data_IF_410968535093
#
_entry.id   IF_410968535093
#
_cell.length_a   1.000
_cell.length_b   1.000
_cell.length_c   1.000
_cell.angle_alpha   90.00
_cell.angle_beta   90.00
_cell.angle_gamma   90.00
#
_symmetry.space_group_name_H-M   'P 1'
#
loop_
_entity.id
_entity.type
_entity.pdbx_description
1 polymer ?
#
# COMPACT_ATOMS: atom_id res chain seq x y z
N UNK A 1 12.37 -0.07 -9.00
CA UNK A 1 12.04 -0.97 -8.44
C UNK A 1 10.84 -1.72 -8.57
N UNK A 2 11.19 -2.95 -8.75
CA UNK A 2 10.10 -4.00 -9.34
C UNK A 2 8.69 -3.88 -8.11
N UNK A 3 7.65 -3.18 -8.18
CA UNK A 3 6.40 -3.32 -7.39
C UNK A 3 6.12 -4.62 -6.90
N UNK A 4 6.25 -5.15 -5.81
CA UNK A 4 6.26 -6.08 -4.82
C UNK A 4 4.11 -6.02 -4.81
N UNK A 5 3.60 -7.21 -4.43
CA UNK A 5 2.18 -7.51 -3.97
C UNK A 5 2.19 -7.03 -2.97
N UNK A 6 2.77 -6.55 -2.48
CA UNK A 6 3.01 -5.97 -0.67
C UNK A 6 2.64 -4.34 -1.50
N UNK A 7 3.66 -4.06 -1.75
CA UNK A 7 3.49 -2.42 -2.14
C UNK A 7 2.15 -2.41 -2.85
N UNK A 8 1.42 -3.23 -3.59
CA UNK A 8 0.12 -2.87 -4.49
C UNK A 8 -1.06 -2.78 -3.72
N UNK A 9 -1.18 -3.72 -2.32
CA UNK A 9 -2.04 -3.92 -1.14
C UNK A 9 -2.10 -2.71 -0.67
N UNK A 10 -0.82 -2.71 -0.26
CA UNK A 10 -0.83 -1.16 0.62
C UNK A 10 -1.38 0.06 0.00
N UNK A 11 -0.72 0.64 -1.02
CA UNK A 11 -1.07 1.12 -1.66
C UNK A 11 -2.71 1.40 -2.34
N UNK A 12 -3.13 -0.10 -2.60
CA UNK A 12 -4.64 -0.43 -2.83
C UNK A 12 -5.28 0.36 -1.91
N UNK A 13 -5.16 0.16 -0.22
CA UNK A 13 -5.32 0.50 1.39
C UNK A 13 -5.80 1.97 0.95
N UNK A 14 -4.47 2.44 0.67
CA UNK A 14 -4.28 3.97 1.22
C UNK A 14 -4.97 4.20 -0.01
N UNK A 15 -4.83 4.04 -1.54
CA UNK A 15 -5.68 4.95 -1.96
C UNK A 15 -7.65 4.87 -2.27
N UNK A 16 -7.74 3.68 -1.78
CA UNK A 16 -9.47 3.69 -1.81
C UNK A 16 -9.97 3.23 -0.31
N UNK A 17 -9.29 3.07 0.83
CA UNK A 17 -9.71 3.32 2.11
C UNK A 17 -8.88 4.13 3.30
N UNK A 18 -8.08 4.96 2.55
CA UNK A 18 -7.24 5.92 3.61
C UNK A 18 -7.80 6.23 5.31
N UNK A 19 -8.58 5.97 5.15
CA UNK A 19 -9.33 6.43 6.32
C UNK A 19 -8.77 4.99 7.21
N UNK A 20 -7.87 3.79 6.96
CA UNK A 20 -7.82 2.98 7.58
C UNK A 20 -6.20 3.01 8.06
N UNK A 21 -5.68 3.85 7.53
CA UNK A 21 -4.26 4.29 8.17
C UNK A 21 -4.31 5.49 9.17
N UNK A 22 -5.59 6.02 9.52
CA UNK A 22 -5.95 6.89 10.78
C UNK A 22 -5.48 6.19 11.96
N UNK A 23 -5.89 5.08 12.45
CA UNK A 23 -5.61 4.48 13.48
C UNK A 23 -4.20 4.10 13.61
N UNK A 24 -3.33 3.79 12.75
CA UNK A 24 -1.89 3.52 12.34
C UNK A 24 -0.96 4.76 12.69
N UNK A 25 -1.61 5.64 12.46
CA UNK A 25 -0.74 7.45 12.81
C UNK A 25 -1.28 7.68 14.18
N UNK A 26 -2.46 7.43 14.54
CA UNK A 26 -2.58 7.52 16.14
C UNK A 26 -1.73 6.83 16.78
N UNK A 27 -1.48 5.54 16.49
CA UNK A 27 -0.57 4.54 17.58
C UNK A 27 0.68 4.84 17.54
N UNK A 28 1.55 5.14 16.21
CA UNK A 28 2.25 5.32 15.54
C UNK A 28 2.97 6.96 16.39
N UNK A 29 2.07 7.96 16.16
CA UNK A 29 2.69 9.46 16.43
C UNK A 29 1.70 10.05 17.69
N UNK A 30 1.30 9.02 18.37
CA UNK A 30 0.47 9.36 19.84
C UNK A 30 -0.34 10.24 19.55
N UNK A 31 -1.40 10.84 18.51
CA UNK A 31 -2.36 11.38 17.93
C UNK A 31 -3.72 10.60 18.54
N UNK A 32 -4.54 11.53 18.13
CA UNK A 32 -5.94 11.11 18.51
C UNK A 32 -7.09 11.38 17.71
N UNK A 33 -6.84 11.60 16.61
CA UNK A 33 -7.99 11.51 15.31
C UNK A 33 -9.25 10.55 15.32
N UNK A 34 -10.26 11.39 15.22
CA UNK A 34 -11.13 10.30 14.80
C UNK A 34 -11.33 10.15 13.55
N UNK A 35 -11.77 8.29 13.42
CA UNK A 35 -11.82 7.71 12.46
C UNK A 35 -12.50 8.31 11.34
N UNK A 36 -13.55 9.70 11.22
CA UNK A 36 -13.99 10.14 10.05
C UNK A 36 -13.01 11.45 9.57
N UNK A 37 -12.01 11.92 10.29
CA UNK A 37 -11.14 12.93 10.26
C UNK A 37 -10.94 13.19 8.82
N UNK A 38 -11.60 14.61 8.02
CA UNK A 38 -10.99 14.48 6.34
C UNK A 38 -9.38 14.16 6.21
N UNK A 39 -9.13 13.37 5.02
CA UNK A 39 -8.25 12.66 4.64
C UNK A 39 -7.87 13.68 3.31
N UNK A 40 -6.76 14.15 2.93
CA UNK A 40 -6.28 14.41 1.74
C UNK A 40 -4.90 13.68 1.02
N UNK A 41 -5.38 13.07 -0.05
CA UNK A 41 -4.29 12.01 -0.75
C UNK A 41 -3.80 13.17 -1.35
N UNK A 42 -2.52 12.97 -1.45
CA UNK A 42 -1.18 14.05 -1.87
C UNK A 42 -1.01 13.22 -3.29
N UNK A 43 0.05 13.48 -3.79
CA UNK A 43 0.48 12.77 -4.82
C UNK A 43 1.84 11.80 -4.49
N UNK A 44 1.91 10.47 -4.85
CA UNK A 44 2.86 9.68 -4.45
C UNK A 44 4.04 9.68 -5.83
N UNK A 45 3.88 10.50 -6.53
CA UNK A 45 4.73 10.52 -7.57
C UNK A 45 5.72 11.56 -7.76
N UNK A 46 6.91 11.62 -7.42
CA UNK A 46 7.72 12.90 -7.57
C UNK A 46 8.65 12.73 -8.71
N UNK A 47 8.74 13.44 -9.42
CA UNK A 47 9.68 13.59 -10.32
C UNK A 47 10.89 14.45 -10.67
N UNK A 48 11.91 13.49 -10.86
CA UNK A 48 13.32 13.87 -10.88
C UNK A 48 13.74 13.89 -12.30
N UNK A 49 15.00 14.68 -12.29
CA UNK A 49 15.72 15.20 -13.48
C UNK A 49 16.24 13.44 -14.02
N UNK A 50 16.56 12.98 -13.01
CA UNK A 50 17.05 11.37 -13.70
C UNK A 50 16.15 10.18 -13.35
N UNK A 51 14.69 10.36 -12.72
CA UNK A 51 13.60 9.36 -12.93
C UNK A 51 12.48 10.52 -11.92
N UNK A 52 11.61 9.09 -12.26
CA UNK A 52 10.73 9.25 -10.61
C UNK A 52 10.67 8.48 -9.18
N UNK A 53 10.31 9.47 -8.50
CA UNK A 53 10.36 8.51 -6.89
C UNK A 53 9.28 8.32 -6.57
N UNK A 54 8.69 7.03 -6.24
CA UNK A 54 7.08 6.83 -6.12
C UNK A 54 7.35 6.28 -4.47
N UNK A 55 6.83 7.06 -3.43
CA UNK A 55 6.19 6.75 -2.29
C UNK A 55 5.37 5.83 -2.02
N UNK A 56 5.10 5.02 -0.98
CA UNK A 56 3.76 4.26 -0.48
C UNK A 56 2.86 4.75 -0.22
N UNK A 57 2.89 5.94 0.42
CA UNK A 57 1.67 7.09 0.58
C UNK A 57 2.24 8.52 1.14
N UNK A 58 1.27 9.62 0.55
CA UNK A 58 1.73 10.90 0.86
C UNK A 58 0.12 11.48 1.81
N UNK A 59 -0.10 11.61 2.69
CA UNK A 59 -1.70 12.10 3.45
C UNK A 59 -1.42 13.29 3.93
N UNK A 60 -2.45 13.93 4.34
CA UNK A 60 -2.40 15.25 4.61
C UNK A 60 -3.88 15.12 5.75
N UNK A 61 -3.46 15.41 6.80
CA UNK A 61 -4.73 15.31 7.89
C UNK A 61 -4.62 16.37 9.26
N UNK A 62 -5.53 17.33 9.52
CA UNK A 62 -5.73 18.32 10.28
C UNK A 62 -4.31 19.38 9.94
N UNK A 63 -4.07 19.59 8.16
CA UNK A 63 -3.20 20.33 7.86
C UNK A 63 -1.56 19.68 8.23
N UNK A 64 -1.34 18.79 8.75
CA UNK A 64 -0.31 17.72 9.01
C UNK A 64 -0.13 17.03 7.63
N UNK A 65 1.32 17.08 7.58
CA UNK A 65 1.90 15.67 6.32
C UNK A 65 2.08 14.75 7.02
N UNK A 66 1.65 13.37 6.82
CA UNK A 66 1.82 12.08 6.83
C UNK A 66 2.72 11.54 5.79
N UNK A 67 3.33 10.07 6.07
CA UNK A 67 4.11 9.48 4.97
C UNK A 67 4.35 8.24 5.77
N UNK A 68 3.92 6.88 4.80
CA UNK A 68 3.87 5.73 6.04
C UNK A 68 4.58 4.94 4.76
N UNK A 69 6.02 4.12 4.45
CA UNK A 69 6.55 3.28 3.27
C UNK A 69 6.23 1.83 3.87
N UNK A 70 5.89 1.10 3.41
CA UNK A 70 5.59 -0.05 3.70
C UNK A 70 6.84 -1.11 3.10
N UNK A 71 7.64 -1.64 4.01
CA UNK A 71 8.58 -2.60 3.57
C UNK A 71 8.43 -4.01 3.69
N UNK A 72 8.39 -4.88 2.59
CA UNK A 72 8.82 -6.22 2.68
C UNK A 72 9.77 -6.84 3.42
N UNK A 73 11.24 -6.38 3.65
CA UNK A 73 12.40 -7.25 4.35
C UNK A 73 12.78 -5.56 5.48
N UNK A 74 13.53 -5.43 6.08
CA UNK A 74 14.88 -4.83 6.77
C UNK A 74 15.48 -4.65 5.68
N UNK A 75 15.75 -3.33 5.08
CA UNK A 75 16.75 -2.78 4.17
C UNK A 75 17.45 -1.96 4.57
N UNK A 76 18.94 -1.77 5.36
CA UNK A 76 19.81 -0.79 6.18
C UNK A 76 20.01 0.94 5.20
N UNK A 77 19.59 0.57 3.68
CA UNK A 77 19.40 1.54 3.54
C UNK A 77 17.90 2.99 3.12
N UNK A 78 17.44 2.08 4.14
CA UNK A 78 15.86 2.97 4.59
C UNK A 78 15.73 3.85 5.35
N UNK A 79 16.70 4.39 5.91
CA UNK A 79 16.94 5.69 6.44
C UNK A 79 17.07 6.93 5.70
N UNK A 80 18.12 6.19 4.66
CA UNK A 80 18.36 7.17 3.30
C UNK A 80 17.58 7.44 2.13
N UNK A 81 16.62 6.39 2.04
CA UNK A 81 15.58 6.62 1.60
C UNK A 81 14.19 7.49 1.95
N UNK A 82 14.22 7.71 3.28
CA UNK A 82 12.93 8.07 4.16
C UNK A 82 13.59 9.71 3.85
N UNK A 83 14.69 10.08 4.36
CA UNK A 83 14.95 11.69 4.08
C UNK A 83 14.64 11.76 3.14
N UNK A 84 15.13 11.63 2.04
CA UNK A 84 15.12 11.47 0.37
C UNK A 84 13.45 11.93 0.08
N UNK A 85 12.72 11.15 0.55
CA UNK A 85 11.43 10.77 0.28
C UNK A 85 10.81 11.86 1.19
N UNK A 86 10.94 12.42 2.15
CA UNK A 86 10.47 13.31 2.92
C UNK A 86 10.85 14.52 2.32
N UNK A 87 11.74 14.69 2.26
CA UNK A 87 12.54 16.22 1.43
C UNK A 87 11.60 16.63 -0.13
N UNK A 88 11.55 15.07 -0.65
CA UNK A 88 10.54 15.76 -1.54
C UNK A 88 9.36 16.51 -1.23
N UNK A 89 8.49 15.73 -0.61
CA UNK A 89 7.16 16.01 -0.08
C UNK A 89 7.14 17.36 0.80
N UNK A 90 8.12 17.89 1.47
CA UNK A 90 8.13 18.87 2.39
C UNK A 90 8.48 20.04 1.23
N UNK A 91 9.30 20.01 -0.05
CA UNK A 91 9.48 21.02 -1.07
C UNK A 91 8.21 21.13 -1.49
N UNK A 92 7.67 19.90 -2.05
CA UNK A 92 6.26 20.60 -3.12
C UNK A 92 5.24 20.83 -2.04
N UNK A 93 5.34 20.86 -1.02
CA UNK A 93 4.56 21.87 0.32
C UNK A 93 5.48 22.93 0.81
N UNK A 94 6.41 23.67 0.00
CA UNK A 94 7.20 24.28 0.97
C UNK A 94 5.81 25.48 0.66
N UNK A 95 6.14 26.69 1.88
CA UNK A 95 5.40 27.32 2.25
C UNK A 95 5.84 28.95 1.72
N UNK A 96 6.42 29.92 0.80
CA UNK A 96 6.66 31.45 0.30
C UNK A 96 5.84 32.25 1.25
N UNK A 97 7.22 32.63 2.11
CA UNK A 97 7.05 33.64 2.85
C UNK A 97 7.85 35.01 2.59
N UNK A 98 7.24 35.58 1.16
CA UNK A 98 8.31 36.49 0.66
C UNK A 98 9.38 36.26 0.28
N UNK A 99 10.77 36.42 0.90
CA UNK A 99 12.06 35.58 0.15
C UNK A 99 12.59 34.46 0.58
N UNK A 100 11.58 33.77 1.99
CA UNK A 100 11.83 33.03 2.56
C UNK A 100 11.05 31.60 2.05
N UNK A 101 11.28 30.47 2.21
CA UNK A 101 10.75 29.44 2.39
C UNK A 101 10.51 28.91 3.14
N UNK A 102 9.08 28.37 3.39
CA UNK A 102 9.16 27.44 5.50
C UNK A 102 9.04 26.25 4.34
N UNK A 103 9.71 24.98 5.29
CA UNK A 103 9.46 23.43 4.58
C UNK A 103 9.18 22.70 5.92
N UNK A 104 8.28 21.88 5.55
CA UNK A 104 7.80 21.32 7.05
C UNK A 104 8.02 19.76 6.39
N UNK A 105 8.58 19.33 7.29
CA UNK A 105 8.75 17.75 6.65
C UNK A 105 7.45 17.21 7.17
N UNK A 106 6.94 15.58 6.72
CA UNK A 106 5.83 15.59 6.92
C UNK A 106 6.13 13.98 8.27
N UNK A 107 5.53 13.82 9.16
CA UNK A 107 5.52 13.12 10.26
C UNK A 107 5.37 11.37 9.40
N UNK A 108 6.79 10.37 9.40
CA UNK A 108 6.82 9.63 8.58
C UNK A 108 7.11 8.00 9.75
N UNK A 109 6.57 7.07 9.11
CA UNK A 109 6.95 6.07 9.36
C UNK A 109 7.52 4.51 8.36
N UNK A 110 7.70 3.94 9.25
CA UNK A 110 7.98 2.33 7.86
C UNK A 110 7.26 1.03 8.58
N UNK A 111 6.41 0.43 7.94
CA UNK A 111 5.71 -0.56 8.45
C UNK A 111 7.18 -1.99 7.82
N UNK A 112 7.51 -2.36 8.69
CA UNK A 112 8.16 -3.90 7.96
C UNK A 112 7.43 -5.01 8.09
N UNK A 113 6.52 -5.97 7.10
CA UNK A 113 6.27 -6.69 6.95
C UNK A 113 7.32 -7.84 7.56
N UNK A 114 8.35 -7.78 7.86
CA UNK A 114 9.13 -9.20 7.99
C UNK A 114 10.41 -7.98 8.90
N UNK A 115 10.54 -8.47 9.95
CA UNK A 115 11.27 -7.81 10.62
C UNK A 115 12.29 -8.93 11.85
N UNK A 116 13.34 -8.33 12.19
CA UNK A 116 13.89 -9.62 12.66
C UNK A 116 14.64 -8.76 14.36
N UNK A 117 15.38 -9.35 14.98
CA UNK A 117 16.05 -9.44 16.08
C UNK A 117 17.12 -7.72 15.63
N UNK A 118 17.31 -7.23 14.81
CA UNK A 118 18.43 -6.67 14.17
C UNK A 118 17.61 -4.88 14.08
N UNK A 119 15.79 -5.54 13.23
CA UNK A 119 15.49 -4.25 12.82
C UNK A 119 15.24 -3.03 14.27
N UNK A 120 15.67 -2.00 14.60
CA UNK A 120 15.70 -0.78 14.89
C UNK A 120 14.15 -0.52 15.17
N UNK A 121 13.66 0.36 16.14
CA UNK A 121 12.28 0.99 16.73
C UNK A 121 12.91 2.01 16.12
N UNK A 122 13.43 2.88 15.36
CA UNK A 122 13.41 4.04 14.84
C UNK A 122 14.76 3.95 13.80
N UNK A 123 14.45 4.57 12.50
CA UNK A 123 15.61 4.77 11.32
C UNK A 123 16.50 6.20 12.00
N UNK A 124 17.49 6.12 12.46
CA UNK A 124 18.22 7.46 12.11
C UNK A 124 18.73 8.27 11.21
N UNK A 125 19.29 9.41 11.33
CA UNK A 125 20.44 10.59 10.43
C UNK A 125 20.93 11.29 11.22
N UNK A 126 22.13 11.45 11.06
CA UNK A 126 22.74 12.71 12.11
C UNK A 126 23.25 13.89 10.35
N UNK A 127 22.48 14.86 10.50
CA UNK A 127 22.93 15.91 9.49
C UNK A 127 24.05 16.89 10.06
N UNK A 128 25.21 17.07 9.65
CA UNK A 128 26.14 17.92 10.06
C UNK A 128 25.70 19.12 8.66
N UNK A 129 25.09 20.18 9.34
CA UNK A 129 24.85 21.34 8.22
C UNK A 129 26.49 22.36 8.04
N UNK A 130 26.47 23.18 6.92
CA UNK A 130 27.50 23.73 6.49
C UNK A 130 28.46 24.76 8.06
N UNK A 131 27.33 25.12 9.11
CA UNK A 131 27.61 25.73 10.23
C UNK A 131 27.80 25.55 10.94
N UNK A 132 28.24 24.12 11.12
CA UNK A 132 28.30 22.45 11.71
C UNK A 132 27.18 22.27 13.07
N UNK A 133 26.22 22.99 13.00
CA UNK A 133 24.99 22.40 13.38
C UNK A 133 24.52 21.15 13.17
N UNK A 134 24.06 20.12 14.29
CA UNK A 134 23.67 18.92 13.94
C UNK A 134 22.18 18.52 14.21
N UNK A 135 21.41 17.79 12.84
CA UNK A 135 20.11 17.95 13.07
C UNK A 135 19.94 16.17 13.03
N UNK A 136 19.25 16.00 13.95
CA UNK A 136 18.65 14.57 14.24
C UNK A 136 17.42 14.37 13.14
N UNK A 137 18.05 13.19 12.88
CA UNK A 137 16.41 13.29 11.82
C UNK A 137 16.08 11.58 12.11
N UNK A 138 14.71 11.41 12.56
CA UNK A 138 14.38 9.94 13.39
C UNK A 138 12.96 9.72 12.82
N UNK A 139 13.18 8.42 12.29
CA UNK A 139 11.76 7.96 11.28
C UNK A 139 11.58 7.01 12.86
N UNK A 140 10.09 6.62 13.09
CA UNK A 140 9.63 5.45 14.34
C UNK A 140 9.16 4.42 13.01
N UNK A 141 9.77 2.80 13.50
CA UNK A 141 9.29 1.63 12.43
C UNK A 141 7.82 1.22 13.00
N UNK A 142 7.45 0.64 12.24
CA UNK A 142 5.90 -0.22 12.87
C UNK A 142 6.69 -1.64 12.28
N UNK A 143 6.91 -2.91 13.70
CA UNK A 143 7.35 -4.31 13.29
C UNK A 143 5.91 -5.21 13.37
N UNK A 144 5.13 -5.21 12.37
CA UNK A 144 4.06 -6.21 11.99
C UNK A 144 3.99 -7.33 12.54
N UNK A 145 4.90 -8.16 13.16
CA UNK A 145 5.22 -9.14 14.44
C UNK A 145 4.60 -9.20 15.39
N UNK A 146 5.16 -7.82 15.62
CA UNK A 146 4.68 -7.39 17.52
C UNK A 146 3.25 -6.85 17.80
N UNK A 147 2.37 -7.13 16.55
CA UNK A 147 0.79 -6.76 16.85
C UNK A 147 0.64 -8.09 16.45
N UNK A 148 -0.65 -8.45 17.72
CA UNK A 148 -1.00 -9.91 17.96
C UNK A 148 -2.70 -9.85 17.10
N UNK A 149 -3.10 -10.55 16.70
CA UNK A 149 -4.94 -10.36 16.45
C UNK A 149 -5.51 -9.59 16.77
N UNK A 150 -5.48 -9.54 18.20
CA UNK A 150 -6.17 -9.30 19.47
C UNK A 150 -5.96 -8.07 19.43
N UNK A 151 -4.39 -7.13 19.75
CA UNK A 151 -3.86 -6.14 19.50
C UNK A 151 -4.35 -5.29 18.14
N UNK A 152 -4.17 -5.86 17.16
CA UNK A 152 -4.58 -5.27 15.70
C UNK A 152 -6.41 -4.95 16.05
N UNK A 153 -7.27 -6.22 16.47
CA UNK A 153 -8.76 -5.18 16.62
C UNK A 153 -8.96 -4.14 18.12
N UNK A 154 -8.44 -4.44 18.99
CA UNK A 154 -8.32 -3.34 20.28
C UNK A 154 -8.15 -2.25 19.61
N UNK A 155 -6.95 -1.52 18.74
CA UNK A 155 -6.46 -0.84 18.20
C UNK A 155 -7.18 -0.47 16.68
N UNK A 156 -7.82 -1.00 16.45
CA UNK A 156 -8.34 -0.68 14.73
C UNK A 156 -7.37 -0.66 14.13
N UNK A 157 -6.25 -1.23 14.36
CA UNK A 157 -5.18 -1.00 12.83
C UNK A 157 -5.21 -2.48 12.36
N UNK A 158 -6.75 -2.26 11.40
CA UNK A 158 -7.40 -3.35 10.37
C UNK A 158 -6.40 -3.07 8.82
N UNK A 159 -5.75 -2.17 9.01
CA UNK A 159 -4.44 -1.98 7.53
C UNK A 159 -3.25 -3.18 7.58
N UNK A 160 -3.62 -3.51 8.68
CA UNK A 160 -2.58 -4.74 9.18
C UNK A 160 -2.74 -6.04 9.00
N UNK A 161 -4.40 -6.36 8.77
CA UNK A 161 -5.00 -7.70 8.48
C UNK A 161 -4.55 -8.58 6.91
N UNK A 162 -4.48 -7.81 5.80
CA UNK A 162 -4.13 -8.55 4.88
C UNK A 162 -2.73 -8.94 4.87
N UNK A 163 -2.32 -8.54 5.96
CA UNK A 163 -0.27 -9.09 5.77
C UNK A 163 0.03 -10.09 6.94
N UNK A 164 -1.50 -10.03 7.70
CA UNK A 164 -1.50 -10.92 9.27
C UNK A 164 -1.08 -12.61 8.62
N UNK A 165 -1.13 -13.18 7.47
CA UNK A 165 -0.04 -14.40 6.87
C UNK A 165 1.07 -14.29 7.06
N UNK A 166 1.60 -13.65 6.95
CA UNK A 166 3.40 -13.53 7.01
C UNK A 166 3.96 -13.85 8.48
N UNK A 167 3.27 -13.88 9.40
CA UNK A 167 3.40 -14.15 10.63
C UNK A 167 3.94 -15.62 10.50
N UNK A 168 2.98 -16.28 10.23
CA UNK A 168 3.34 -17.62 9.36
C UNK A 168 3.82 -18.35 8.61
N UNK A 169 4.51 -17.54 7.53
CA UNK A 169 5.66 -17.95 6.32
C UNK A 169 6.19 -18.72 6.70
N UNK A 170 7.40 -18.69 7.25
CA UNK A 170 8.01 -19.73 7.94
C UNK A 170 7.51 -21.02 8.35
N UNK A 171 6.49 -21.36 8.95
CA UNK A 171 5.93 -22.59 9.37
C UNK A 171 5.13 -23.13 8.55
N UNK A 172 4.66 -22.47 7.28
CA UNK A 172 3.29 -22.85 6.47
C UNK A 172 3.67 -24.18 5.90
N UNK A 173 4.90 -23.96 5.46
CA UNK A 173 4.91 -25.74 4.89
C UNK A 173 4.58 -26.93 6.32
N UNK A 174 5.38 -26.59 7.35
CA UNK A 174 4.98 -27.56 8.33
C UNK A 174 3.18 -27.48 8.51
N UNK A 175 2.71 -26.66 8.32
CA UNK A 175 0.83 -26.12 8.49
C UNK A 175 0.31 -27.15 7.92
N UNK A 176 0.81 -26.98 6.78
CA UNK A 176 0.19 -27.65 5.30
C UNK A 176 0.04 -29.43 5.56
N UNK A 177 1.40 -29.80 6.56
CA UNK A 177 1.79 -31.49 6.44
C UNK A 177 0.68 -31.37 7.96
N UNK A 178 0.91 -30.69 9.01
CA UNK A 178 0.25 -30.92 10.32
C UNK A 178 -1.03 -30.80 10.32
N UNK A 179 -1.83 -31.58 10.77
CA UNK A 179 -3.64 -31.56 10.47
C UNK A 179 -3.83 -30.53 11.88
N UNK A 180 -3.17 -30.50 13.35
CA UNK A 180 -3.53 -29.70 14.59
C UNK A 180 -2.81 -28.05 14.13
N UNK A 181 -2.02 -28.23 13.51
CA UNK A 181 -1.24 -26.55 13.48
C UNK A 181 -2.31 -26.11 11.78
N UNK A 182 -2.62 -26.84 10.90
CA UNK A 182 -3.39 -25.94 10.19
C UNK A 182 -4.96 -26.03 10.78
N UNK A 183 -5.73 -26.71 11.32
CA UNK A 183 -6.58 -26.05 12.52
C UNK A 183 -6.74 -25.44 12.91
N UNK A 184 -5.67 -24.51 13.95
CA UNK A 184 -5.54 -23.77 14.45
C UNK A 184 -5.43 -22.49 13.64
N UNK A 185 -4.50 -22.24 12.22
CA UNK A 185 -4.23 -21.13 11.71
C UNK A 185 -5.93 -20.84 11.10
N UNK A 186 -7.01 -22.36 11.09
CA UNK A 186 -8.36 -21.94 10.28
C UNK A 186 -9.28 -21.28 11.57
N UNK A 187 -8.98 -21.94 12.54
CA UNK A 187 -9.62 -21.13 13.64
C UNK A 187 -9.18 -19.76 14.15
N UNK A 188 -8.22 -19.35 13.62
CA UNK A 188 -7.67 -17.95 13.61
C UNK A 188 -8.19 -16.85 12.90
N UNK A 189 -8.09 -17.54 11.45
CA UNK A 189 -8.85 -17.13 10.41
C UNK A 189 -10.12 -16.95 10.15
N UNK A 190 -10.92 -18.12 11.18
CA UNK A 190 -12.78 -18.13 11.66
C UNK A 190 -12.56 -16.98 12.58
N UNK A 191 -11.90 -16.63 13.50
CA UNK A 191 -11.61 -15.53 14.61
C UNK A 191 -11.41 -14.15 13.94
N UNK A 192 -10.98 -13.91 13.32
CA UNK A 192 -10.55 -12.94 12.41
C UNK A 192 -11.60 -12.20 11.59
N UNK A 193 -12.49 -13.33 10.65
CA UNK A 193 -13.56 -12.93 9.98
C UNK A 193 -14.42 -12.71 10.89
N UNK A 194 -14.98 -13.46 12.09
CA UNK A 194 -16.25 -13.02 13.27
C UNK A 194 -15.91 -11.83 13.48
N UNK A 195 -14.69 -11.14 14.10
CA UNK A 195 -14.43 -10.00 14.49
C UNK A 195 -14.71 -9.01 13.64
N UNK A 196 -14.10 -9.11 12.14
CA UNK A 196 -14.50 -8.23 11.20
C UNK A 196 -16.12 -7.91 11.04
N UNK A 197 -16.86 -9.41 10.85
CA UNK A 197 -18.10 -9.01 10.92
C UNK A 197 -18.90 -8.34 12.07
N UNK A 198 -18.75 -8.76 13.40
CA UNK A 198 -18.64 -7.77 13.60
C UNK A 198 -18.77 -6.20 13.94
N UNK A 199 -17.64 -6.07 14.20
CA UNK A 199 -16.86 -4.39 14.04
C UNK A 199 -17.29 -3.63 12.39
N UNK A 200 -17.80 -4.46 11.50
CA UNK A 200 -18.25 -3.48 10.41
C UNK A 200 -19.42 -4.04 10.14
N UNK A 201 -20.41 -4.58 11.39
CA UNK A 201 -22.26 -4.65 10.58
C UNK A 201 -22.28 -2.93 10.05
N UNK A 202 -23.64 -3.15 9.09
CA UNK A 202 -24.41 -1.94 8.28
C UNK A 202 -23.55 -1.97 7.12
N UNK A 203 -24.43 -0.87 6.37
CA UNK A 203 -24.62 -1.46 5.06
C UNK A 203 -22.88 -0.33 4.48
N UNK A 204 -23.16 0.68 4.88
CA UNK A 204 -21.52 1.65 4.51
C UNK A 204 -20.36 0.75 5.18
N UNK A 205 -20.39 -0.69 5.87
CA UNK A 205 -19.28 -1.04 6.32
C UNK A 205 -19.24 -2.45 5.86
N UNK A 206 -20.62 -2.99 5.07
CA UNK A 206 -20.08 -4.07 3.96
C UNK A 206 -18.73 -4.07 3.24
N UNK A 207 -18.88 -2.85 2.42
CA UNK A 207 -17.85 -2.61 1.39
C UNK A 207 -16.67 -3.04 2.21
N UNK A 208 -16.37 -2.46 3.06
CA UNK A 208 -14.91 -2.04 3.88
C UNK A 208 -14.67 -3.61 4.26
N UNK A 209 -15.61 -4.50 4.24
CA UNK A 209 -15.06 -6.04 5.01
C UNK A 209 -15.25 -6.96 3.79
N UNK A 210 -16.00 -6.15 3.02
CA UNK A 210 -15.11 -7.20 1.23
C UNK A 210 -14.63 -7.40 0.81
N UNK A 211 -13.45 -5.74 0.93
CA UNK A 211 -12.13 -5.36 0.06
C UNK A 211 -11.39 -6.18 1.23
N UNK A 212 -11.58 -5.31 2.10
CA UNK A 212 -10.06 -6.26 3.59
C UNK A 212 -10.46 -7.92 3.13
N UNK A 213 -11.25 -8.30 3.09
CA UNK A 213 -11.69 -9.93 2.95
C UNK A 213 -10.56 -10.41 1.61
N UNK A 214 -10.68 -9.51 0.55
CA UNK A 214 -10.24 -9.53 -0.63
C UNK A 214 -8.77 -9.69 -0.53
N UNK A 215 -8.37 -8.56 0.30
CA UNK A 215 -6.80 -8.40 0.27
C UNK A 215 -6.48 -9.09 1.20
N UNK A 216 -6.81 -9.93 1.80
CA UNK A 216 -6.55 -11.10 2.87
C UNK A 216 -5.85 -11.72 2.31
N UNK A 217 -7.01 -12.59 1.54
CA UNK A 217 -6.73 -13.78 0.46
C UNK A 217 -5.82 -13.15 -0.54
N UNK A 218 -5.92 -12.37 -1.26
CA UNK A 218 -4.80 -11.84 -2.07
C UNK A 218 -2.91 -11.98 -1.54
N UNK A 219 -2.77 -12.20 -0.33
CA UNK A 219 -1.87 -11.86 0.06
C UNK A 219 -1.87 -13.47 0.79
N UNK A 220 -2.39 -14.44 1.19
CA UNK A 220 -2.63 -15.45 1.63
C UNK A 220 -2.45 -16.37 0.22
N UNK A 221 -3.11 -16.19 -0.28
CA UNK A 221 -2.61 -16.63 -2.44
C UNK A 221 -1.18 -16.50 -2.76
N UNK A 222 -0.78 -15.55 -2.73
CA UNK A 222 0.81 -15.53 -2.52
C UNK A 222 1.81 -16.26 -2.05
N UNK A 223 1.57 -16.01 -0.66
CA UNK A 223 2.38 -16.62 0.60
C UNK A 223 2.10 -18.21 0.25
N UNK A 224 1.37 -18.47 0.35
CA UNK A 224 0.68 -20.13 0.19
C UNK A 224 1.29 -20.77 -1.67
N UNK A 225 1.72 -19.96 -1.93
CA UNK A 225 1.27 -20.24 -3.58
C UNK A 225 1.73 -21.80 -3.81
N UNK A 226 2.34 -22.54 -3.13
CA UNK A 226 3.03 -23.75 -3.07
C UNK A 226 2.31 -24.85 -1.97
N UNK A 227 1.32 -23.98 -1.08
CA UNK A 227 0.57 -24.95 0.00
C UNK A 227 -0.96 -24.78 -0.21
N UNK A 228 -1.32 -25.58 -1.09
CA UNK A 228 -2.65 -25.53 -1.79
C UNK A 228 -3.72 -25.96 -0.50
N UNK A 229 -3.19 -26.90 0.44
CA UNK A 229 -4.79 -26.78 1.41
C UNK A 229 -4.76 -25.74 2.46
N UNK A 230 -3.63 -25.09 2.71
CA UNK A 230 -3.56 -23.82 3.28
C UNK A 230 -4.03 -22.63 2.96
N UNK A 231 -3.92 -22.42 1.84
CA UNK A 231 -4.94 -21.60 0.71
C UNK A 231 -5.65 -21.73 0.99
N UNK A 232 -6.18 -23.01 0.03
CA UNK A 232 -7.73 -23.03 0.08
C UNK A 232 -8.51 -23.30 1.46
N UNK A 233 -7.82 -23.46 2.38
CA UNK A 233 -8.60 -23.20 3.68
C UNK A 233 -8.25 -21.61 4.61
N UNK A 234 -7.73 -20.90 3.93
CA UNK A 234 -8.00 -19.60 4.26
C UNK A 234 -8.63 -18.95 3.18
N UNK A 235 -8.78 -19.50 1.72
CA UNK A 235 -9.52 -19.01 1.31
C UNK A 235 -11.54 -19.13 1.14
N UNK A 236 -11.47 -20.59 1.77
CA UNK A 236 -12.95 -20.71 2.16
C UNK A 236 -13.35 -19.83 3.41
N UNK A 237 -12.98 -19.48 4.16
CA UNK A 237 -13.20 -19.03 5.91
C UNK A 237 -13.26 -17.61 5.46
N UNK A 238 -12.72 -16.89 4.85
CA UNK A 238 -12.38 -15.86 4.19
C UNK A 238 -13.70 -15.68 3.23
N UNK A 239 -13.94 -15.88 2.49
CA UNK A 239 -14.65 -15.74 1.15
C UNK A 239 -14.26 -14.74 0.50
N UNK A 240 -15.11 -14.60 -0.46
CA UNK A 240 -15.03 -13.59 -1.45
C UNK A 240 -13.98 -13.62 -2.53
N UNK A 241 -14.37 -12.57 -3.83
CA UNK A 241 -13.83 -11.91 -4.67
C UNK A 241 -12.54 -11.63 -4.66
N UNK A 242 -11.31 -11.15 -5.05
CA UNK A 242 -10.66 -10.56 -4.79
C UNK A 242 -10.71 -9.29 -5.74
N UNK A 243 -10.37 -8.48 -4.81
CA UNK A 243 -10.02 -6.64 -5.37
C UNK A 243 -8.92 -6.66 -6.69
N UNK A 244 -9.40 -6.01 -7.21
CA UNK A 244 -8.48 -5.66 -8.55
C UNK A 244 -6.97 -4.54 -7.63
N UNK A 245 -6.37 -5.33 -7.82
CA UNK A 245 -4.68 -4.35 -7.18
C UNK A 245 -4.89 -2.61 -8.29
N UNK A 246 -4.25 -2.19 -8.26
CA UNK A 246 -3.98 -0.89 -8.67
C UNK A 246 -3.19 -0.91 -9.81
N UNK A 247 -2.04 -1.86 -9.35
CA UNK A 247 -1.34 -2.33 -10.78
C UNK A 247 -1.82 -3.31 -11.76
N UNK A 248 -3.04 -3.94 -11.16
CA UNK A 248 -3.78 -4.64 -12.39
C UNK A 248 -4.74 -3.72 -13.50
N UNK A 249 -5.59 -2.83 -12.58
CA UNK A 249 -6.37 -1.67 -13.24
C UNK A 249 -5.68 -1.10 -14.09
N UNK A 250 -4.65 -0.61 -14.05
CA UNK A 250 -3.70 0.23 -14.62
C UNK A 250 -3.15 -0.47 -16.29
N UNK A 251 -2.88 -1.42 -15.42
CA UNK A 251 -2.34 -2.55 -17.14
C UNK A 251 -4.15 -2.66 -17.46
N UNK A 252 -4.77 -3.22 -17.01
CA UNK A 252 -6.26 -3.45 -17.99
C UNK A 252 -7.01 -2.35 -18.54
N UNK A 253 -6.63 -0.98 -18.24
CA UNK A 253 -6.69 0.56 -18.69
C UNK A 253 -5.58 1.02 -19.83
N UNK A 254 -4.25 0.40 -19.73
CA UNK A 254 -3.82 0.45 -20.92
C UNK A 254 -3.74 -0.51 -21.87
N UNK A 255 -4.17 -1.65 -21.50
CA UNK A 255 -4.13 -2.70 -22.57
C UNK A 255 -6.01 -1.91 -23.20
N UNK A 256 -6.72 -1.79 -22.98
CA UNK A 256 -8.53 -1.15 -23.43
C UNK A 256 -7.57 0.19 -23.96
N UNK A 257 -6.87 0.99 -23.42
CA UNK A 257 -6.29 2.16 -24.60
C UNK A 257 -5.96 1.69 -26.11
N UNK A 258 -4.57 0.85 -25.76
CA UNK A 258 -4.13 0.26 -26.70
C UNK A 258 -5.26 -0.26 -27.55
N UNK A 259 -5.99 -0.85 -27.70
CA UNK A 259 -6.76 -1.33 -28.15
C UNK A 259 -7.65 -1.01 -29.31
N UNK A 260 -8.03 0.23 -28.09
CA UNK A 260 -8.99 1.37 -29.09
C UNK A 260 -8.41 2.39 -29.91
N UNK A 261 -7.08 2.56 -29.27
CA UNK A 261 -6.29 2.93 -30.43
C UNK A 261 -6.07 2.78 -31.71
N UNK A 262 -5.59 0.94 -31.57
CA UNK A 262 -5.67 -0.02 -32.33
C UNK A 262 -7.04 0.00 -33.62
N UNK A 263 -8.55 -0.10 -32.89
CA UNK A 263 -9.03 -0.16 -33.92
C UNK A 263 -9.65 0.97 -34.24
N UNK A 264 -9.13 2.39 -33.66
CA UNK A 264 -9.58 4.04 -34.22
C UNK A 264 -8.02 4.04 -35.58
N UNK A 265 -7.41 2.88 -35.65
CA UNK A 265 -6.20 3.44 -36.27
C UNK A 265 -6.47 2.39 -37.70
N UNK A 266 -6.82 1.46 -37.67
CA UNK A 266 -7.61 0.89 -38.48
C UNK A 266 -9.10 1.17 -39.24
N UNK A 267 -9.50 1.75 -38.21
CA UNK A 267 -10.48 2.46 -38.97
C UNK A 267 -10.72 3.35 -40.09
N UNK A 268 -9.51 4.63 -39.26
CA UNK A 268 -8.81 5.06 -40.11
C UNK A 268 -8.47 5.12 -41.53
N UNK A 269 -6.95 3.74 -41.55
CA UNK A 269 -6.86 3.65 -42.78
C UNK A 269 -7.61 3.28 -43.51
N UNK A 270 -8.27 2.28 -42.89
CA UNK A 270 -9.64 1.85 -44.15
C UNK A 270 -9.87 2.67 -44.78
N UNK A 271 -10.74 3.61 -44.11
CA UNK A 271 -11.48 4.97 -44.81
C UNK A 271 -10.39 5.67 -45.77
N UNK A 272 -9.39 6.33 -45.45
CA UNK A 272 -8.21 6.55 -46.33
C UNK A 272 -8.03 5.66 -47.53
N UNK A 273 -7.60 4.96 -47.36
CA UNK A 273 -7.49 3.73 -48.42
C UNK A 273 -8.80 3.67 -49.51
N UNK A 274 -9.79 3.47 -48.84
CA UNK A 274 -10.84 3.68 -49.68
C UNK A 274 -11.02 4.96 -50.56
N UNK A 275 -11.06 6.19 -49.85
CA UNK A 275 -10.52 7.41 -50.23
C UNK A 275 -9.60 7.76 -51.60
N UNK A 276 -8.71 7.02 -51.23
CA UNK A 276 -7.51 6.97 -52.43
C UNK A 276 -7.90 6.26 -53.62
N UNK A 277 -8.63 4.46 -53.65
CA UNK A 277 -8.84 4.19 -54.51
C UNK A 277 -9.97 3.96 -55.10
N UNK A 278 -10.60 5.23 -54.54
CA UNK A 278 -11.82 5.95 -55.55
C UNK A 278 -11.44 7.06 -55.98
N UNK A 279 -10.31 7.96 -55.92
CA UNK A 279 -9.93 8.80 -56.51
C UNK A 279 -9.12 8.63 -57.67
N UNK A 280 -8.12 7.59 -57.43
CA UNK A 280 -7.37 6.89 -59.06
C UNK A 280 -8.63 6.16 -59.60
N UNK A 281 -9.14 5.49 -59.65
CA UNK A 281 -10.34 4.92 -60.21
C UNK A 281 -11.24 5.51 -60.58
N UNK A 282 -11.08 7.43 -60.90
CA UNK A 282 -11.89 8.23 -61.59
C UNK A 282 -10.41 8.88 -62.36
N UNK A 283 -9.69 8.81 -62.05
CA UNK A 283 -8.57 8.74 -63.27
C UNK A 283 -7.95 8.13 -64.68
N UNK A 284 -8.31 6.81 -64.59
CA UNK A 284 -8.08 5.92 -65.64
C UNK A 284 -9.98 5.98 -66.18
#
# INVERSE_FOLDING_TARGET
MSNTIFDDVFRTMIEKMPYLAVPLINEVFHTSYPQDVPIVQLRNEHQQENGEIITDSCLKIAGKLYHIECQSVDDTTMAIRMIEYDFYIAIENAQKQGRRYRIDFPKSCVLYLRSGNNTPDFLEIEMVLPDENIVHYQVPTIKLETYTRDSIFEKNLLMLLPFYIMRYEKDIHEMNENPEMFQNLLNEYDEVRTNLEKGLSGTDKAVLYMNLNKLIIKIADYICQNEEKVRKGIGEIMGGKVLELESERLERLRKEAEAEAKEKGEKIGKEIGEKIGKEIGKEI
#
